data_IF_804245293214
#
_entry.id   IF_804245293214
#
_cell.length_a   1.000
_cell.length_b   1.000
_cell.length_c   1.000
_cell.angle_alpha   90.00
_cell.angle_beta   90.00
_cell.angle_gamma   90.00
#
_symmetry.space_group_name_H-M   'P 1'
#
loop_
_entity.id
_entity.type
_entity.pdbx_description
1 polymer ?
#
# COMPACT_ATOMS: atom_id res chain seq x y z
N UNK A 1 -8.29 18.82 13.87
CA UNK A 1 -7.44 18.29 13.24
C UNK A 1 -7.73 18.25 11.70
N UNK A 2 -8.88 17.74 11.25
CA UNK A 2 -8.87 17.42 10.09
C UNK A 2 -8.71 18.29 8.88
N UNK A 3 -8.56 19.40 8.57
CA UNK A 3 -8.23 20.17 7.84
C UNK A 3 -6.72 21.19 7.85
N UNK A 4 -6.35 20.42 8.88
CA UNK A 4 -4.69 21.01 9.42
C UNK A 4 -3.71 19.74 8.41
N UNK A 5 -2.41 20.24 7.79
CA UNK A 5 -1.63 19.40 7.40
C UNK A 5 -0.95 18.47 8.24
N UNK A 6 -0.82 17.37 7.51
CA UNK A 6 -0.30 16.15 8.16
C UNK A 6 1.06 15.71 7.49
N UNK A 7 1.32 15.62 6.04
CA UNK A 7 2.45 15.49 5.57
C UNK A 7 2.34 16.30 4.49
N UNK A 8 3.83 16.70 4.08
CA UNK A 8 4.38 17.64 3.18
C UNK A 8 5.64 16.76 2.79
N UNK A 9 5.80 16.49 1.18
CA UNK A 9 6.37 15.94 0.67
C UNK A 9 7.62 16.86 -0.10
N UNK A 10 9.08 17.00 0.59
CA UNK A 10 9.94 17.87 0.59
C UNK A 10 10.81 17.68 -1.09
N UNK A 11 10.37 19.00 -1.68
CA UNK A 11 10.66 19.42 -3.14
C UNK A 11 9.89 19.28 -3.98
N UNK A 12 8.26 18.96 -3.49
CA UNK A 12 7.12 18.63 -4.01
C UNK A 12 5.77 19.62 -3.47
N UNK A 13 5.31 20.65 -4.32
CA UNK A 13 4.16 21.32 -3.58
C UNK A 13 2.83 20.74 -3.06
N UNK A 14 3.37 19.13 -3.02
CA UNK A 14 2.09 18.64 -2.35
C UNK A 14 1.92 18.36 -0.69
N UNK A 15 0.90 18.70 -0.25
CA UNK A 15 0.87 18.25 1.00
C UNK A 15 -0.72 17.86 1.34
N UNK A 16 -0.42 16.81 2.02
CA UNK A 16 -1.89 16.18 2.58
C UNK A 16 -2.56 16.86 3.86
N UNK A 17 -3.52 17.26 4.19
CA UNK A 17 -4.51 17.20 5.40
C UNK A 17 -4.70 16.30 5.98
N UNK A 18 -4.75 16.05 7.04
CA UNK A 18 -5.35 14.50 8.15
C UNK A 18 -6.59 13.99 6.96
N UNK A 19 -7.63 14.76 6.64
CA UNK A 19 -8.75 14.25 6.13
C UNK A 19 -8.50 13.78 5.14
N UNK A 20 -7.39 14.61 4.41
CA UNK A 20 -6.76 13.63 2.44
C UNK A 20 -6.15 12.26 2.79
N UNK A 21 -5.71 12.27 3.91
CA UNK A 21 -4.75 11.14 4.40
C UNK A 21 -5.77 10.42 4.87
N UNK A 22 -7.04 10.38 5.53
CA UNK A 22 -7.73 9.68 5.64
C UNK A 22 -8.86 9.04 4.37
N UNK A 23 -9.18 10.05 3.66
CA UNK A 23 -9.79 9.55 2.41
C UNK A 23 -9.31 8.66 1.62
N UNK A 24 -7.82 9.18 1.31
CA UNK A 24 -6.97 7.86 0.90
C UNK A 24 -6.77 6.82 0.79
N UNK A 25 -6.65 6.77 2.71
CA UNK A 25 -6.45 5.15 3.45
C UNK A 25 -8.01 4.56 3.16
N UNK A 26 -9.17 5.19 3.34
CA UNK A 26 -10.49 4.43 3.04
C UNK A 26 -10.70 4.01 1.45
N UNK A 27 -10.00 4.68 0.33
CA UNK A 27 -9.81 4.49 -1.11
C UNK A 27 -9.16 3.34 -1.34
N UNK A 28 -7.94 3.23 -0.13
CA UNK A 28 -6.97 2.27 -0.10
C UNK A 28 -7.94 0.69 0.15
N UNK A 29 -8.82 0.66 1.15
CA UNK A 29 -9.74 -0.23 2.24
C UNK A 29 -10.72 -0.42 0.96
N UNK A 30 -11.17 -0.13 0.40
CA UNK A 30 -12.05 -0.36 -0.60
C UNK A 30 -11.73 -1.11 -1.56
N UNK A 31 -10.31 -0.91 -1.99
CA UNK A 31 -9.68 -1.46 -2.87
C UNK A 31 -8.91 -3.28 -2.22
N UNK A 32 -8.60 -3.01 -1.43
CA UNK A 32 -8.29 -3.97 -0.15
C UNK A 32 -9.32 -5.10 -0.51
N UNK A 33 -10.79 -4.88 -0.23
CA UNK A 33 -12.22 -5.33 0.03
C UNK A 33 -12.42 -5.68 -1.44
N UNK A 34 -12.23 -5.32 -2.55
CA UNK A 34 -12.57 -5.14 -4.14
C UNK A 34 -11.50 -6.86 -4.05
N UNK A 35 -10.75 -6.42 -3.96
CA UNK A 35 -9.50 -7.57 -3.80
C UNK A 35 -9.46 -8.89 -3.17
N UNK A 36 -10.38 -9.01 -2.23
CA UNK A 36 -10.49 -10.23 -1.38
C UNK A 36 -9.15 -10.47 0.16
N UNK A 37 -8.93 -8.85 0.26
CA UNK A 37 -7.69 -8.60 0.44
C UNK A 37 -8.18 -9.63 2.33
N UNK A 38 -7.43 -10.37 2.73
CA UNK A 38 -7.56 -11.05 3.82
C UNK A 38 -6.87 -10.13 5.19
N UNK A 39 -7.42 -9.92 6.24
CA UNK A 39 -6.73 -9.65 7.60
C UNK A 39 -5.48 -10.89 7.88
N UNK A 40 -4.43 -10.17 8.14
CA UNK A 40 -3.01 -10.92 8.04
C UNK A 40 -2.01 -11.06 6.49
N UNK A 41 -2.67 -10.97 5.51
CA UNK A 41 -1.71 -10.83 4.42
C UNK A 41 -0.76 -9.64 4.33
N UNK A 42 -0.16 -10.04 3.51
CA UNK A 42 1.10 -9.35 3.57
C UNK A 42 1.13 -8.59 2.75
N UNK A 43 1.83 -7.50 2.56
CA UNK A 43 1.74 -6.09 1.58
C UNK A 43 2.77 -5.43 1.49
N UNK A 44 4.28 -5.82 0.77
CA UNK A 44 5.06 -5.05 0.91
C UNK A 44 5.01 -3.46 0.38
N UNK A 45 6.56 -2.53 0.68
CA UNK A 45 6.05 -1.20 0.48
C UNK A 45 8.22 -0.29 0.31
N UNK A 46 8.33 -0.46 -1.06
CA UNK A 46 9.28 -0.14 -1.29
C UNK A 46 9.21 1.17 -2.22
N UNK A 47 9.42 2.30 -1.40
CA UNK A 47 10.25 3.03 -2.24
C UNK A 47 10.91 4.28 -1.08
N UNK A 48 11.53 5.77 -1.68
CA UNK A 48 12.21 6.93 -0.77
C UNK A 48 10.67 6.82 -0.10
N UNK A 49 10.90 7.60 1.21
CA UNK A 49 9.96 8.05 2.65
C UNK A 49 9.10 9.17 1.73
N UNK A 50 7.75 8.88 1.40
CA UNK A 50 6.85 10.17 1.06
C UNK A 50 5.80 9.91 1.90
N UNK A 51 4.67 10.81 1.45
CA UNK A 51 3.41 10.99 2.18
C UNK A 51 2.92 9.84 1.62
N UNK A 52 2.75 9.01 0.19
CA UNK A 52 1.97 8.13 -0.38
C UNK A 52 2.89 7.00 0.31
N UNK A 53 3.63 6.74 0.20
CA UNK A 53 4.56 5.87 1.34
C UNK A 53 3.88 5.56 3.26
N UNK A 54 3.96 6.73 3.47
CA UNK A 54 3.03 6.56 4.83
C UNK A 54 1.65 6.40 4.87
N UNK A 55 0.73 6.71 3.83
CA UNK A 55 -0.77 6.52 3.44
C UNK A 55 -0.59 4.88 3.34
N UNK A 56 0.39 4.03 2.50
CA UNK A 56 0.36 3.16 1.90
C UNK A 56 0.58 1.79 3.67
N UNK A 57 1.28 2.46 4.62
CA UNK A 57 1.68 2.25 5.67
C UNK A 57 0.54 1.75 6.42
N UNK A 58 -0.61 2.90 6.26
CA UNK A 58 -1.43 3.07 7.27
C UNK A 58 -2.63 2.83 7.07
N UNK A 59 -2.83 3.00 5.59
CA UNK A 59 -4.07 1.80 5.22
C UNK A 59 -3.65 0.18 5.60
N UNK A 60 -2.18 -0.37 5.10
CA UNK A 60 -2.44 -1.78 5.49
C UNK A 60 -2.60 -2.35 6.93
N UNK A 61 -1.63 -1.23 7.51
CA UNK A 61 -2.08 -1.63 8.83
C UNK A 61 -3.24 -1.35 9.82
N UNK A 62 -4.07 -0.39 9.17
CA UNK A 62 -5.41 0.13 9.78
C UNK A 62 -6.46 -0.99 8.89
N UNK A 63 -6.52 -1.25 7.85
CA UNK A 63 -7.10 -2.32 7.41
C UNK A 63 -6.65 -4.27 8.37
N UNK A 64 -5.69 -4.02 9.12
CA UNK A 64 -4.93 -5.72 9.81
C UNK A 64 -4.37 -6.28 8.62
N UNK A 65 -4.25 -5.60 7.73
CA UNK A 65 -3.21 -6.31 6.82
C UNK A 65 -1.74 -6.42 7.29
N UNK A 66 -0.75 -6.86 6.90
CA UNK A 66 0.91 -6.79 7.61
C UNK A 66 1.49 -6.54 6.51
N UNK A 67 2.37 -5.30 7.24
CA UNK A 67 3.09 -4.48 6.59
C UNK A 67 4.73 -5.42 6.47
N UNK A 68 5.41 -5.08 4.72
CA UNK A 68 6.66 -5.64 5.10
C UNK A 68 7.03 -4.30 4.30
N UNK A 69 8.05 -3.51 5.04
CA UNK A 69 8.75 -2.48 4.67
C UNK A 69 10.05 -2.98 3.93
N UNK A 70 10.21 -2.58 2.79
CA UNK A 70 11.35 -2.85 1.87
C UNK A 70 12.89 -1.52 1.86
N UNK A 71 13.64 -1.50 2.60
CA UNK A 71 14.59 -0.32 2.12
C UNK A 71 14.85 -0.44 0.61
N UNK A 72 14.87 0.93 -0.27
CA UNK A 72 14.97 1.28 -1.03
C UNK A 72 16.44 1.05 -2.40
N UNK A 73 17.21 0.54 -1.09
CA UNK A 73 18.35 0.37 -1.45
C UNK A 73 18.67 -0.99 -2.00
N UNK A 74 17.93 -1.99 -1.84
CA UNK A 74 17.88 -3.15 -1.49
C UNK A 74 17.73 -3.42 -3.29
N UNK A 75 18.90 -4.72 -3.34
CA UNK A 75 19.10 -5.19 -4.88
C UNK A 75 18.04 -6.06 -5.22
N UNK A 76 17.61 -5.92 -6.68
CA UNK A 76 16.30 -6.53 -7.03
C UNK A 76 16.43 -7.97 -6.31
N UNK A 77 17.58 -8.69 -6.76
CA UNK A 77 17.20 -10.31 -6.08
C UNK A 77 16.62 -10.10 -4.77
N UNK A 78 17.38 -8.81 -3.75
CA UNK A 78 16.97 -9.13 -2.45
C UNK A 78 15.56 -8.89 -2.16
N UNK A 79 14.82 -8.08 -3.03
CA UNK A 79 13.54 -7.65 -2.80
C UNK A 79 12.56 -8.79 -3.31
N UNK A 80 13.16 -9.46 -4.37
CA UNK A 80 12.44 -10.23 -4.94
C UNK A 80 12.54 -11.81 -3.69
N UNK A 81 13.16 -11.90 -3.06
CA UNK A 81 13.60 -12.67 -1.99
C UNK A 81 12.67 -12.30 -0.75
N UNK A 82 12.76 -11.14 -0.85
CA UNK A 82 11.76 -11.09 0.42
C UNK A 82 10.38 -11.18 0.86
N UNK A 83 9.73 -10.39 -0.82
CA UNK A 83 8.34 -10.37 -1.19
C UNK A 83 8.14 -11.97 -1.33
N UNK A 84 9.12 -12.98 -2.12
CA UNK A 84 8.51 -14.18 -1.70
C UNK A 84 8.15 -14.99 -0.80
N UNK A 85 9.45 -14.58 0.01
CA UNK A 85 9.53 -15.10 1.40
C UNK A 85 8.51 -14.80 2.38
N UNK A 86 8.30 -13.62 2.40
CA UNK A 86 6.92 -12.57 3.22
C UNK A 86 5.96 -13.07 2.40
N UNK A 87 5.52 -13.74 1.41
CA UNK A 87 4.16 -14.45 0.76
C UNK A 87 3.57 -13.44 0.69
N UNK A 88 4.09 -11.77 0.15
CA UNK A 88 3.40 -10.81 -0.02
C UNK A 88 2.57 -10.74 -1.34
N UNK A 89 0.89 -10.45 -0.54
CA UNK A 89 0.57 -10.15 -1.59
C UNK A 89 0.33 -9.46 -3.00
N UNK A 90 -0.04 -8.16 -2.18
CA UNK A 90 0.60 -6.74 -3.14
C UNK A 90 1.86 -6.27 -2.53
N UNK A 91 2.26 -5.58 -4.04
CA UNK A 91 3.64 -4.64 -3.81
C UNK A 91 3.06 -3.28 -3.96
N UNK A 92 3.62 -1.82 -3.22
CA UNK A 92 3.64 -0.75 -3.14
C UNK A 92 4.71 -0.24 -3.82
N UNK A 93 5.23 0.32 -4.81
CA UNK A 93 6.50 0.73 -5.04
C UNK A 93 6.77 1.65 -5.80
N UNK A 94 7.66 2.22 -6.34
CA UNK A 94 8.06 3.80 -7.10
C UNK A 94 7.86 2.88 -8.39
N UNK A 95 7.79 3.62 -9.98
CA UNK A 95 7.68 3.05 -11.01
C UNK A 95 9.05 2.79 -10.87
N UNK A 96 9.89 3.36 -11.48
CA UNK A 96 11.16 3.44 -11.80
C UNK A 96 11.92 1.81 -11.01
N UNK A 97 11.41 1.38 -9.24
CA UNK A 97 11.77 0.20 -8.49
C UNK A 97 11.25 -1.00 -9.73
N UNK A 98 9.60 -1.01 -9.48
CA UNK A 98 9.41 -1.74 -10.64
C UNK A 98 9.63 -2.06 -11.81
N UNK A 99 10.16 -1.16 -13.08
CA UNK A 99 10.62 -1.31 -14.25
C UNK A 99 12.36 -2.04 -14.04
N UNK A 100 13.08 -2.51 -12.57
CA UNK A 100 13.75 -2.94 -12.53
C UNK A 100 13.91 -4.47 -11.82
N UNK A 101 12.49 -4.94 -11.39
CA UNK A 101 12.13 -6.01 -10.87
C UNK A 101 11.91 -6.67 -12.34
N UNK A 102 12.07 -8.44 -12.02
CA UNK A 102 11.65 -9.35 -12.44
C UNK A 102 10.29 -9.86 -12.19
N UNK A 103 9.53 -9.58 -13.20
CA UNK A 103 7.85 -9.75 -12.55
C UNK A 103 7.85 -11.86 -13.00
N UNK A 104 8.72 -12.81 -13.30
CA UNK A 104 8.17 -13.46 -13.52
C UNK A 104 8.89 -14.67 -11.90
N UNK A 105 9.97 -13.26 -11.22
CA UNK A 105 10.42 -13.66 -10.12
C UNK A 105 9.33 -13.82 -8.91
N UNK A 106 8.41 -13.07 -9.42
CA UNK A 106 7.51 -12.32 -8.32
C UNK A 106 6.26 -13.38 -8.12
N UNK A 107 6.09 -14.42 -8.74
CA UNK A 107 4.62 -15.53 -9.22
C UNK A 107 3.95 -15.01 -8.48
N UNK A 108 4.24 -14.76 -6.68
CA UNK A 108 2.76 -14.65 -5.63
C UNK A 108 1.99 -13.52 -5.51
N UNK A 109 2.93 -12.48 -6.48
CA UNK A 109 2.19 -11.11 -6.27
C UNK A 109 0.74 -11.18 -7.41
N UNK A 110 -0.32 -10.69 -6.92
CA UNK A 110 -1.41 -10.26 -7.09
C UNK A 110 -1.50 -9.15 -8.32
N UNK A 111 -0.96 -7.73 -7.53
CA UNK A 111 -0.57 -6.95 -8.07
C UNK A 111 0.07 -5.87 -7.57
N UNK A 112 0.81 -4.77 -7.97
CA UNK A 112 1.14 -3.86 -7.99
C UNK A 112 0.93 -2.73 -8.08
N UNK A 113 1.37 -1.36 -7.57
CA UNK A 113 0.95 -0.13 -7.34
C UNK A 113 2.22 0.77 -7.12
N UNK A 114 1.95 2.04 -7.89
CA UNK A 114 2.61 2.72 -7.91
C UNK A 114 2.65 3.83 -6.67
N UNK A 115 3.89 4.37 -6.19
CA UNK A 115 3.29 4.98 -4.97
C UNK A 115 3.79 6.45 -5.38
N UNK A 116 3.41 6.68 -6.41
CA UNK A 116 3.66 8.32 -7.27
C UNK A 116 1.98 8.54 -7.47
N UNK A 117 1.11 8.00 -7.78
CA UNK A 117 -0.13 8.28 -7.56
C UNK A 117 -1.54 7.07 -7.38
N UNK A 118 -1.11 5.95 -7.24
CA UNK A 118 -1.96 4.72 -6.74
C UNK A 118 -1.92 3.73 -7.95
N UNK A 119 -1.64 4.11 -8.94
CA UNK A 119 -2.37 3.74 -9.82
C UNK A 119 -2.02 2.05 -10.15
N UNK A 120 -2.51 1.51 -10.88
CA UNK A 120 -2.17 -0.21 -10.96
C UNK A 120 -0.88 -0.51 -11.83
N UNK A 121 0.23 -0.44 -11.60
CA UNK A 121 1.49 -1.31 -12.33
C UNK A 121 1.58 -2.33 -13.05
N UNK A 122 1.09 -3.54 -12.49
CA UNK A 122 0.60 -4.80 -12.92
C UNK A 122 -0.53 -5.37 -11.87
N UNK A 123 -1.03 -6.25 -12.66
CA UNK A 123 -2.22 -7.25 -12.26
C UNK A 123 -2.23 -8.26 -13.07
N UNK A 124 -2.32 -10.06 -12.29
CA UNK A 124 -2.50 -11.48 -12.70
C UNK A 124 -3.55 -11.41 -13.04
N UNK A 125 -4.77 -11.20 -12.57
CA UNK A 125 -6.16 -11.70 -12.75
C UNK A 125 -6.31 -10.74 -13.90
N UNK A 126 -6.10 -10.82 -14.79
CA UNK A 126 -6.70 -9.60 -15.84
C UNK A 126 -6.85 -8.27 -15.75
N UNK A 127 -8.22 -7.74 -16.19
CA UNK A 127 -8.15 -6.07 -16.23
C UNK A 127 -9.12 -5.56 -14.49
N UNK A 128 -9.42 -6.35 -13.98
CA UNK A 128 -10.51 -6.00 -12.75
C UNK A 128 -9.70 -4.81 -11.81
N UNK A 129 -8.66 -5.02 -11.33
CA UNK A 129 -8.67 -4.12 -10.45
C UNK A 129 -7.74 -2.37 -11.29
N UNK A 130 -7.54 -2.66 -12.42
CA UNK A 130 -7.39 -1.26 -12.77
C UNK A 130 -8.98 -0.77 -13.22
N UNK A 131 -9.54 -1.85 -13.62
CA UNK A 131 -11.08 -0.98 -14.24
C UNK A 131 -11.73 -0.78 -12.63
N UNK A 132 -11.36 -1.53 -11.67
CA UNK A 132 -12.04 -0.51 -10.22
C UNK A 132 -11.40 0.57 -10.11
N UNK A 133 -9.80 0.86 -9.54
CA UNK A 133 -9.29 1.88 -9.55
C UNK A 133 -9.92 3.28 -10.28
N UNK A 134 -9.99 2.68 -11.86
CA UNK A 134 -10.57 3.99 -12.91
C UNK A 134 -11.69 4.49 -12.33
N UNK A 135 -12.75 3.59 -11.43
CA UNK A 135 -13.95 3.74 -10.93
C UNK A 135 -13.91 4.10 -9.32
N UNK A 136 -13.02 4.31 -8.59
CA UNK A 136 -12.85 4.73 -7.76
C UNK A 136 -13.66 5.30 -6.89
N UNK A 137 -14.02 6.89 -7.79
CA UNK A 137 -14.83 7.78 -7.35
C UNK A 137 -15.97 7.33 -7.58
N UNK A 138 -16.76 6.75 -8.24
CA UNK A 138 -17.90 5.73 -7.36
C UNK A 138 -17.87 4.96 -6.47
N UNK A 139 -17.03 4.20 -6.87
CA UNK A 139 -16.69 3.26 -5.07
C UNK A 139 -16.89 4.35 -4.27
N UNK A 140 -16.22 5.13 -4.16
CA UNK A 140 -16.22 6.38 -2.85
C UNK A 140 -17.86 6.68 -3.06
N UNK A 141 -18.11 7.27 -3.99
CA UNK A 141 -19.84 8.02 -3.59
C UNK A 141 -20.96 6.54 -3.61
N UNK A 142 -20.50 5.56 -3.99
CA UNK A 142 -21.63 4.46 -3.50
C UNK A 142 -21.96 4.21 -1.91
N UNK A 143 -19.94 4.04 -1.06
CA UNK A 143 -20.19 3.71 0.05
C UNK A 143 -19.90 5.10 1.28
N UNK A 144 -19.31 6.51 0.48
CA UNK A 144 -19.94 7.55 1.19
C UNK A 144 -20.51 8.24 0.34
N UNK A 145 -22.38 8.26 0.00
CA UNK A 145 -23.11 9.20 -0.74
C UNK A 145 -23.04 10.63 -0.42
N UNK A 146 -22.62 11.08 1.60
CA UNK A 146 -22.58 12.55 1.73
C UNK A 146 -21.55 12.80 2.08
N UNK A 147 -20.42 12.27 0.84
CA UNK A 147 -19.52 12.47 1.25
C UNK A 147 -18.27 11.82 2.35
N UNK A 148 -17.08 12.06 2.48
CA UNK A 148 -16.30 11.02 2.93
C UNK A 148 -15.69 11.90 4.48
N UNK A 149 -16.22 12.06 5.46
CA UNK A 149 -15.55 12.58 7.01
C UNK A 149 -15.27 12.14 7.80
N UNK A 150 -14.73 12.67 8.75
CA UNK A 150 -13.71 11.61 9.88
C UNK A 150 -15.09 10.74 10.84
N UNK A 151 -16.67 10.64 10.97
CA UNK A 151 -17.36 9.81 11.41
C UNK A 151 -17.49 8.72 10.53
N UNK A 152 -16.99 8.66 9.33
CA UNK A 152 -16.72 7.59 8.08
C UNK A 152 -15.33 6.52 8.48
N UNK A 153 -14.46 7.12 9.41
CA UNK A 153 -13.33 6.83 9.83
C UNK A 153 -13.92 5.23 10.85
N UNK A 154 -13.47 3.73 10.26
CA UNK A 154 -13.75 2.64 11.05
C UNK A 154 -12.21 1.66 10.79
N UNK A 155 -11.47 1.50 11.96
CA UNK A 155 -10.13 0.82 11.09
C UNK A 155 -10.65 0.08 12.14
N UNK A 156 -10.05 -1.22 11.43
CA UNK A 156 -9.65 -2.53 12.51
C UNK A 156 -9.31 -2.09 13.70
N UNK A 157 -9.57 -2.53 14.98
CA UNK A 157 -9.25 -3.12 16.06
C UNK A 157 -8.10 -4.02 16.43
N UNK A 158 -6.90 -3.76 16.44
CA UNK A 158 -5.44 -4.48 16.66
C UNK A 158 -5.47 -4.74 18.15
N UNK A 159 -5.14 -5.93 18.32
CA UNK A 159 -4.32 -6.54 19.75
C UNK A 159 -3.08 -6.38 19.90
N UNK A 160 -2.68 -5.84 20.86
CA UNK A 160 -1.24 -5.92 20.75
C UNK A 160 -0.47 -6.80 20.84
N UNK A 161 -0.85 -8.42 20.67
CA UNK A 161 -0.58 -9.62 20.50
C UNK A 161 -0.13 -10.34 19.05
N UNK A 162 -0.97 -8.97 17.76
CA UNK A 162 -1.24 -9.35 16.88
C UNK A 162 0.33 -8.48 16.26
N UNK A 163 0.88 -9.70 14.86
CA UNK A 163 1.45 -9.07 14.14
C UNK A 163 1.29 -8.08 13.09
N UNK A 164 2.16 -6.72 13.13
CA UNK A 164 1.85 -5.67 12.06
C UNK A 164 2.34 -5.42 10.98
N UNK A 165 3.46 -5.84 11.59
CA UNK A 165 5.03 -5.59 10.48
C UNK A 165 6.25 -6.89 10.36
N UNK A 166 6.71 -6.91 9.51
CA UNK A 166 7.54 -8.56 8.93
C UNK A 166 8.78 -7.25 8.90
N UNK A 167 10.04 -6.96 9.53
CA UNK A 167 11.04 -6.48 9.28
C UNK A 167 11.90 -7.15 8.86
N UNK A 168 12.56 -6.78 7.58
CA UNK A 168 13.77 -7.80 6.99
C UNK A 168 15.10 -7.02 7.20
N UNK A 169 16.07 -7.64 7.90
CA UNK A 169 17.29 -6.92 8.76
C UNK A 169 18.24 -7.29 7.64
N UNK A 170 19.54 -6.48 6.82
CA UNK A 170 20.78 -7.44 6.03
C UNK A 170 21.18 -8.48 7.42
N UNK A 171 20.91 -9.63 7.07
CA UNK A 171 21.99 -10.34 8.15
C UNK A 171 23.59 -10.19 7.69
N UNK A 172 24.19 -10.33 9.14
CA UNK A 172 25.33 -9.86 9.24
C UNK A 172 26.59 -11.78 8.41
N UNK A 173 25.57 -12.49 8.16
CA UNK A 173 25.40 -14.12 8.16
C UNK A 173 24.70 -13.91 6.23
N UNK A 174 25.86 -13.31 5.30
CA UNK A 174 25.24 -13.86 4.06
C UNK A 174 24.68 -15.00 3.69
N UNK A 175 23.71 -15.02 3.05
CA UNK A 175 23.19 -16.24 2.79
C UNK A 175 24.29 -16.84 1.77
#
# INVERSE_FOLDING_TARGET
NWDLPCYTDYGEDTTFTYGQVAEEIAKIHLLFQYCSLRRGDKISIICKNTSRWCIAYLATVTYGAIVVPILQDFKPNDVHHIVNHSESTFLFTSDNIWENLEEEALSGLRAVFSLTDFRCLHQRDGETVQKFMKNMDAAMKKNFPKGFYKENINYTELSNEKVMLLNYTSGTTGF
#
